data_IF_225048464070
#
_entry.id   IF_225048464070
#
_cell.length_a   1.000
_cell.length_b   1.000
_cell.length_c   1.000
_cell.angle_alpha   90.00
_cell.angle_beta   90.00
_cell.angle_gamma   90.00
#
_symmetry.space_group_name_H-M   'P 1'
#
loop_
_entity.id
_entity.type
_entity.pdbx_description
1 polymer ?
#
# COMPACT_ATOMS: atom_id res chain seq x y z
N UNK A 1 -29.15 -30.37 12.49
CA UNK A 1 -27.71 -30.24 12.38
C UNK A 1 -27.71 -29.51 10.49
N UNK A 2 -28.44 -30.64 9.38
CA UNK A 2 -28.50 -29.64 7.82
C UNK A 2 -29.83 -28.68 8.10
N UNK A 3 -30.96 -28.49 8.75
CA UNK A 3 -31.74 -28.01 8.60
C UNK A 3 -31.05 -26.34 9.27
N UNK A 4 -30.61 -26.57 10.14
CA UNK A 4 -30.14 -25.58 11.09
C UNK A 4 -28.91 -24.58 9.85
N UNK A 5 -28.10 -25.29 9.29
CA UNK A 5 -27.51 -24.62 8.38
C UNK A 5 -28.09 -23.89 6.74
N UNK A 6 -29.21 -25.05 6.50
CA UNK A 6 -29.98 -23.93 5.58
C UNK A 6 -30.74 -23.15 5.85
N UNK A 7 -31.31 -22.84 7.05
CA UNK A 7 -31.84 -21.24 7.17
C UNK A 7 -31.35 -20.36 7.99
N UNK A 8 -30.15 -20.51 8.16
CA UNK A 8 -28.88 -19.48 8.71
C UNK A 8 -28.61 -19.30 7.35
N UNK A 9 -28.33 -19.78 6.37
CA UNK A 9 -27.76 -19.50 4.82
C UNK A 9 -28.61 -19.03 4.55
N UNK A 10 -29.92 -19.39 3.96
CA UNK A 10 -31.29 -18.45 3.42
C UNK A 10 -31.45 -16.64 4.27
N UNK A 11 -31.56 -16.82 5.50
CA UNK A 11 -31.48 -15.53 6.68
C UNK A 11 -30.00 -14.39 5.68
N UNK A 12 -29.22 -14.86 5.83
CA UNK A 12 -27.85 -13.91 5.17
C UNK A 12 -28.56 -13.17 3.42
N UNK A 13 -28.90 -14.12 2.59
CA UNK A 13 -29.24 -14.22 1.57
C UNK A 13 -30.32 -13.10 1.69
N UNK A 14 -31.59 -12.79 2.24
CA UNK A 14 -32.22 -11.85 2.49
C UNK A 14 -32.26 -10.48 3.14
N UNK A 15 -31.27 -10.79 3.45
CA UNK A 15 -30.53 -9.85 4.27
C UNK A 15 -29.62 -8.86 3.45
N UNK A 16 -28.72 -9.84 2.80
CA UNK A 16 -27.79 -9.32 1.87
C UNK A 16 -28.70 -8.45 0.83
N UNK A 17 -29.88 -9.61 0.21
CA UNK A 17 -30.33 -8.51 -0.95
C UNK A 17 -30.95 -7.60 -0.23
N UNK A 18 -31.86 -7.32 0.61
CA UNK A 18 -32.53 -6.20 1.29
C UNK A 18 -31.48 -4.96 0.99
N UNK A 19 -29.70 -5.01 1.90
CA UNK A 19 -28.89 -4.01 1.88
C UNK A 19 -28.34 -3.70 0.55
N UNK A 20 -28.35 -4.81 -0.57
CA UNK A 20 -28.05 -4.67 -1.86
C UNK A 20 -29.05 -3.48 -2.82
N UNK A 21 -30.20 -3.90 -2.56
CA UNK A 21 -31.54 -3.22 -3.07
C UNK A 21 -31.60 -2.00 -2.66
N UNK A 22 -31.51 -1.67 -1.33
CA UNK A 22 -31.23 -0.44 -0.73
C UNK A 22 -33.12 -0.28 0.15
N UNK A 23 -33.39 -1.28 0.40
CA UNK A 23 -34.48 -1.50 1.10
C UNK A 23 -34.83 -1.94 2.45
N UNK A 24 -34.68 -0.48 2.90
CA UNK A 24 -34.54 -0.68 5.12
C UNK A 24 -36.09 -1.16 5.26
N UNK A 25 -37.09 -1.70 4.62
CA UNK A 25 -38.42 -2.07 5.37
C UNK A 25 -38.02 -3.87 4.74
N UNK A 26 -37.47 -3.79 3.86
CA UNK A 26 -37.22 -5.61 3.99
C UNK A 26 -36.72 -6.42 5.00
N UNK A 27 -35.37 -5.24 4.96
CA UNK A 27 -34.51 -5.48 6.14
C UNK A 27 -35.16 -5.44 7.71
N UNK A 28 -35.62 -3.76 8.13
CA UNK A 28 -36.60 -4.35 9.20
C UNK A 28 -37.10 -6.19 9.39
N UNK A 29 -37.91 -6.77 8.40
CA UNK A 29 -39.11 -7.29 7.98
C UNK A 29 -38.39 -8.42 8.25
N UNK A 30 -37.23 -8.57 8.20
CA UNK A 30 -36.26 -9.93 8.23
C UNK A 30 -35.54 -9.72 9.10
N UNK A 31 -34.84 -8.99 9.94
CA UNK A 31 -34.36 -8.88 10.97
C UNK A 31 -35.49 -9.24 12.31
N UNK A 32 -36.83 -8.45 12.42
CA UNK A 32 -37.97 -9.12 13.12
C UNK A 32 -38.12 -10.38 13.20
N UNK A 33 -38.63 -10.87 11.95
CA UNK A 33 -38.67 -12.59 12.08
C UNK A 33 -37.59 -13.37 12.98
N UNK A 34 -36.26 -12.57 12.77
CA UNK A 34 -35.02 -13.52 13.28
C UNK A 34 -34.75 -12.74 14.74
N UNK A 35 -35.53 -11.97 15.16
CA UNK A 35 -35.52 -11.35 16.86
C UNK A 35 -35.20 -12.52 17.94
N UNK A 36 -35.88 -13.53 17.70
CA UNK A 36 -35.76 -14.74 18.98
C UNK A 36 -34.19 -15.23 19.16
N UNK A 37 -33.10 -14.53 17.56
CA UNK A 37 -31.93 -15.15 18.03
C UNK A 37 -31.07 -14.13 18.39
N UNK A 38 -30.37 -13.35 19.42
CA UNK A 38 -29.36 -12.87 19.43
C UNK A 38 -28.21 -12.86 18.62
N UNK A 39 -28.54 -11.80 17.96
CA UNK A 39 -26.97 -11.50 16.96
C UNK A 39 -25.67 -11.35 17.65
N UNK A 40 -24.75 -11.93 17.36
CA UNK A 40 -23.49 -11.44 18.50
C UNK A 40 -23.11 -10.32 17.41
N UNK A 41 -22.21 -9.60 18.18
CA UNK A 41 -21.15 -8.31 17.85
C UNK A 41 -20.71 -8.51 16.40
N UNK A 42 -19.90 -9.46 15.79
CA UNK A 42 -19.64 -9.74 14.37
C UNK A 42 -20.09 -9.54 13.92
N UNK A 43 -21.92 -10.14 13.83
CA UNK A 43 -22.68 -10.01 13.22
C UNK A 43 -23.42 -8.82 12.77
N UNK A 44 -23.36 -7.98 13.76
CA UNK A 44 -24.16 -6.55 13.67
C UNK A 44 -22.99 -5.76 13.37
N UNK A 45 -21.59 -6.04 13.01
CA UNK A 45 -20.59 -5.23 12.47
C UNK A 45 -20.87 -5.96 10.97
N UNK A 46 -21.08 -6.82 10.67
CA UNK A 46 -20.52 -7.00 9.13
C UNK A 46 -21.95 -6.59 8.54
N UNK A 47 -23.20 -6.06 9.46
CA UNK A 47 -24.45 -5.65 8.60
C UNK A 47 -24.20 -4.27 8.26
N UNK A 48 -23.66 -3.82 8.93
CA UNK A 48 -23.29 -2.38 9.53
C UNK A 48 -22.18 -1.85 8.00
N UNK A 49 -21.53 -3.09 7.41
CA UNK A 49 -20.07 -2.91 6.88
C UNK A 49 -20.60 -2.87 5.41
N UNK A 50 -21.87 -4.37 5.22
CA UNK A 50 -22.47 -4.21 4.58
C UNK A 50 -22.95 -3.19 3.51
N UNK A 51 -23.98 -2.74 4.52
CA UNK A 51 -24.64 -1.36 4.09
C UNK A 51 -23.58 -0.25 4.01
N UNK A 52 -22.19 -0.25 4.41
CA UNK A 52 -21.64 1.04 3.56
C UNK A 52 -20.98 0.68 2.73
N UNK A 53 -20.65 -0.52 2.33
CA UNK A 53 -20.02 -0.81 0.89
C UNK A 53 -21.17 -0.58 -0.01
N UNK A 54 -22.28 -0.85 -0.10
CA UNK A 54 -23.26 -0.85 -0.85
C UNK A 54 -23.90 0.26 -1.13
N UNK A 55 -23.50 1.65 -0.02
CA UNK A 55 -23.85 2.87 -0.57
C UNK A 55 -25.24 2.78 0.25
N UNK A 56 -25.85 1.97 0.84
CA UNK A 56 -27.51 1.75 1.42
C UNK A 56 -27.67 2.52 2.13
N UNK A 57 -27.62 3.90 2.29
CA UNK A 57 -27.71 5.09 3.84
C UNK A 57 -29.48 4.54 3.91
N UNK A 58 -30.38 4.23 3.62
CA UNK A 58 -31.80 4.14 4.65
C UNK A 58 -31.14 2.90 4.57
N UNK A 59 -30.97 1.77 5.21
CA UNK A 59 -30.50 0.26 5.73
C UNK A 59 -29.49 0.80 6.59
N UNK A 60 -28.21 1.64 6.40
CA UNK A 60 -27.45 2.05 7.64
C UNK A 60 -28.12 3.08 8.64
N UNK A 61 -28.79 3.67 8.18
CA UNK A 61 -29.84 4.54 9.46
C UNK A 61 -30.87 3.86 10.42
N UNK A 62 -31.23 3.13 9.32
CA UNK A 62 -32.06 1.86 10.21
C UNK A 62 -31.26 1.49 10.96
N UNK A 63 -30.17 0.53 11.09
CA UNK A 63 -28.98 -0.10 11.68
C UNK A 63 -28.76 0.72 12.60
N UNK A 64 -28.30 1.64 12.65
CA UNK A 64 -27.99 2.74 13.40
C UNK A 64 -28.82 3.59 14.56
N UNK A 65 -29.82 3.81 13.80
CA UNK A 65 -30.93 4.07 15.16
C UNK A 65 -31.61 2.53 15.95
N UNK A 66 -31.49 1.17 15.47
CA UNK A 66 -31.27 0.19 16.47
C UNK A 66 -30.30 -0.07 16.96
N UNK A 67 -29.34 1.05 17.34
CA UNK A 67 -28.35 0.26 18.27
C UNK A 67 -27.12 0.01 17.65
N UNK A 68 -27.02 -0.12 16.46
CA UNK A 68 -25.77 -1.07 15.99
C UNK A 68 -24.60 -0.24 15.49
N UNK A 69 -23.57 -0.11 16.27
CA UNK A 69 -22.39 0.55 16.33
C UNK A 69 -21.51 0.51 15.06
N UNK A 70 -21.38 1.97 14.75
CA UNK A 70 -20.35 2.62 13.56
C UNK A 70 -18.86 2.49 14.39
N UNK A 71 -18.32 2.04 15.08
CA UNK A 71 -17.33 2.13 15.55
C UNK A 71 -16.66 0.75 15.47
N UNK A 72 -15.13 1.56 14.49
CA UNK A 72 -13.94 0.07 14.47
C UNK A 72 -14.66 -0.62 12.91
N UNK A 73 -15.76 -0.22 12.36
CA UNK A 73 -16.13 -0.59 11.04
C UNK A 73 -15.10 -0.60 9.63
N UNK A 74 -14.52 -1.86 9.04
CA UNK A 74 -14.35 -1.81 7.68
C UNK A 74 -14.65 -1.43 6.62
N UNK A 75 -14.29 0.21 6.07
CA UNK A 75 -14.76 0.17 4.90
C UNK A 75 -13.56 0.51 3.89
N UNK A 76 -11.97 -0.28 4.38
CA UNK A 76 -11.41 -0.90 3.45
C UNK A 76 -11.79 -0.89 1.81
N UNK A 77 -10.96 -0.45 0.72
CA UNK A 77 -11.90 -0.66 -0.62
C UNK A 77 -11.72 0.43 -1.35
N UNK A 78 -12.12 1.63 -1.00
CA UNK A 78 -12.31 3.29 -1.47
C UNK A 78 -13.84 3.06 -2.07
N UNK A 79 -14.45 1.88 -2.62
CA UNK A 79 -15.80 1.74 -2.76
C UNK A 79 -16.82 3.00 -2.20
N UNK A 80 -16.58 3.17 -1.12
CA UNK A 80 -17.47 3.84 -0.53
C UNK A 80 -18.24 5.71 -0.77
N UNK A 81 -19.07 5.68 -1.76
CA UNK A 81 -19.53 7.04 -1.76
C UNK A 81 -18.99 7.89 -0.48
N UNK A 82 -19.03 9.33 -0.80
CA UNK A 82 -18.61 10.55 -0.68
C UNK A 82 -19.90 11.06 0.80
N UNK A 83 -21.47 10.51 -0.30
CA UNK A 83 -22.35 10.46 0.96
C UNK A 83 -22.46 9.80 1.74
N UNK A 84 -22.20 8.47 1.42
CA UNK A 84 -22.30 7.56 2.45
C UNK A 84 -21.19 8.07 3.46
N UNK A 85 -19.61 8.18 3.00
CA UNK A 85 -18.99 8.95 4.36
C UNK A 85 -19.28 10.10 5.01
N UNK A 86 -20.07 11.10 4.33
CA UNK A 86 -21.10 12.18 4.70
C UNK A 86 -21.66 11.63 5.77
N UNK A 87 -22.56 10.84 5.63
CA UNK A 87 -23.75 10.69 6.44
C UNK A 87 -22.70 9.57 7.77
N UNK A 88 -21.79 9.23 7.42
CA UNK A 88 -21.28 8.03 8.62
C UNK A 88 -20.44 9.12 9.66
N UNK A 89 -19.82 10.36 9.11
CA UNK A 89 -19.24 10.94 10.25
C UNK A 89 -20.17 12.22 10.37
N UNK A 90 -21.42 12.46 10.08
CA UNK A 90 -22.84 12.71 11.01
C UNK A 90 -23.51 11.90 12.24
N UNK A 91 -22.71 10.75 11.85
CA UNK A 91 -23.32 9.58 12.93
C UNK A 91 -22.55 9.35 14.09
N UNK A 92 -20.85 10.07 14.10
CA UNK A 92 -19.76 9.96 14.81
C UNK A 92 -18.92 8.38 14.58
N UNK A 93 -18.82 8.25 13.26
CA UNK A 93 -17.71 7.56 12.78
C UNK A 93 -16.46 8.44 12.68
N UNK A 94 -15.34 8.09 13.09
CA UNK A 94 -13.97 8.60 13.03
C UNK A 94 -13.07 7.92 11.57
N UNK A 95 -12.92 9.09 10.81
CA UNK A 95 -11.97 8.92 9.68
C UNK A 95 -10.43 8.62 9.91
N UNK A 96 -10.06 9.02 11.04
CA UNK A 96 -8.63 8.14 11.68
C UNK A 96 -8.44 7.47 12.15
N UNK A 97 -9.90 6.62 12.16
CA UNK A 97 -10.25 4.95 13.43
C UNK A 97 -9.17 3.92 12.52
N UNK A 98 -8.34 3.25 13.15
CA UNK A 98 -7.86 2.42 12.72
C UNK A 98 -7.99 0.99 13.09
N UNK A 99 -9.19 0.91 13.13
CA UNK A 99 -9.74 -0.20 13.91
C UNK A 99 -9.51 -0.58 15.59
N UNK A 100 -9.63 -1.60 15.92
CA UNK A 100 -9.82 -2.01 17.61
C UNK A 100 -8.10 -2.44 17.94
N UNK A 101 -7.55 -1.96 19.03
CA UNK A 101 -6.23 -2.40 19.38
C UNK A 101 -6.04 -3.56 18.52
N UNK A 102 -4.89 -3.76 17.98
CA UNK A 102 -4.52 -4.90 17.62
C UNK A 102 -4.38 -5.35 15.82
N UNK A 103 -5.33 -4.41 15.29
CA UNK A 103 -5.80 -3.93 14.06
C UNK A 103 -4.58 -3.60 13.17
N UNK A 104 -4.47 -4.89 12.07
CA UNK A 104 -3.47 -3.63 11.31
C UNK A 104 -3.83 -2.95 10.20
N UNK A 105 -5.29 -1.91 10.36
CA UNK A 105 -5.86 -1.57 9.31
C UNK A 105 -4.71 -0.32 9.40
N UNK A 106 -4.98 0.56 7.96
CA UNK A 106 -4.25 1.89 7.89
C UNK A 106 -5.53 2.91 7.92
N UNK A 107 -5.69 4.39 8.06
CA UNK A 107 -6.77 5.28 8.32
C UNK A 107 -7.26 5.03 6.83
N UNK A 108 -8.11 5.38 6.41
CA UNK A 108 -9.62 5.11 5.51
C UNK A 108 -8.83 5.83 3.67
N UNK A 109 -8.55 6.89 4.33
CA UNK A 109 -7.34 7.85 3.60
C UNK A 109 -6.05 6.99 2.47
N UNK A 110 -5.45 6.25 3.45
CA UNK A 110 -4.79 5.45 2.69
C UNK A 110 -5.09 4.44 1.59
N UNK A 111 -6.59 3.60 1.49
CA UNK A 111 -7.35 3.09 0.31
C UNK A 111 -7.81 4.34 -0.45
N UNK A 112 -7.81 5.82 0.05
CA UNK A 112 -8.23 6.36 -1.50
C UNK A 112 -7.21 7.42 -2.39
N UNK A 113 -5.73 6.51 -2.38
CA UNK A 113 -4.45 7.08 -2.84
C UNK A 113 -5.05 7.31 -3.81
N UNK A 114 -5.42 6.56 -4.88
CA UNK A 114 -6.01 6.55 -6.51
C UNK A 114 -7.13 7.05 -6.60
N UNK A 115 -7.84 7.90 -5.56
CA UNK A 115 -9.05 8.65 -5.94
C UNK A 115 -8.77 10.33 -5.39
N UNK A 116 -7.98 10.66 -6.48
CA UNK A 116 -8.20 12.45 -5.93
C UNK A 116 -9.07 13.02 -5.34
N UNK A 117 -10.87 12.69 -5.82
CA UNK A 117 -11.81 13.39 -4.81
C UNK A 117 -11.66 13.30 -4.06
N UNK A 118 -11.86 11.65 -2.81
CA UNK A 118 -12.06 11.29 -2.01
C UNK A 118 -10.87 11.85 -1.27
N UNK A 119 -9.40 12.14 -1.45
CA UNK A 119 -8.09 12.10 -0.74
C UNK A 119 -8.79 13.90 -0.44
N UNK A 120 -8.94 14.43 -1.21
CA UNK A 120 -9.42 15.89 -1.01
C UNK A 120 -10.07 16.16 0.35
N UNK A 121 -11.50 15.28 -0.26
CA UNK A 121 -12.29 15.39 0.85
C UNK A 121 -12.26 14.69 2.18
N UNK A 122 -11.40 13.36 2.49
CA UNK A 122 -11.04 13.01 3.56
C UNK A 122 -9.88 14.10 4.33
N UNK A 123 -8.84 15.15 4.02
CA UNK A 123 -8.21 16.18 4.59
C UNK A 123 -9.21 17.37 4.87
N UNK A 124 -10.38 17.45 3.70
CA UNK A 124 -11.20 18.24 4.07
C UNK A 124 -12.24 18.24 5.63
N UNK A 125 -12.24 16.94 5.98
CA UNK A 125 -12.83 16.34 7.19
C UNK A 125 -12.28 15.98 8.34
N UNK A 126 -10.60 16.33 8.23
CA UNK A 126 -9.49 16.30 9.52
C UNK A 126 -9.43 15.08 9.17
N UNK A 127 -8.78 13.97 7.82
CA UNK A 127 -8.28 13.13 7.90
C UNK A 127 -6.77 13.77 8.05
N UNK A 128 -6.19 12.67 8.82
CA UNK A 128 -4.77 12.74 9.42
C UNK A 128 -3.53 12.48 9.02
N UNK A 129 -2.88 12.88 8.31
CA UNK A 129 -1.57 13.21 7.74
C UNK A 129 -0.18 12.60 8.41
N UNK A 130 -0.63 12.35 9.87
CA UNK A 130 0.17 11.61 10.97
C UNK A 130 0.11 10.20 10.95
N UNK A 131 0.80 9.34 11.05
CA UNK A 131 0.68 8.08 11.32
C UNK A 131 0.17 8.13 12.72
N UNK A 132 -0.83 7.09 13.24
CA UNK A 132 -1.16 7.09 14.67
C UNK A 132 0.29 6.38 15.13
N UNK A 133 0.19 7.15 16.55
CA UNK A 133 1.62 7.05 17.71
C UNK A 133 1.36 5.51 17.92
N UNK A 134 2.55 4.97 18.19
CA UNK A 134 2.73 3.43 18.70
C UNK A 134 3.18 2.92 19.92
N UNK A 135 3.01 1.47 20.18
CA UNK A 135 3.97 0.65 21.15
C UNK A 135 5.18 0.55 20.61
N UNK A 136 5.99 0.91 21.64
CA UNK A 136 8.02 0.55 21.51
C UNK A 136 7.63 -0.79 20.47
N UNK A 137 7.02 -2.02 20.55
CA UNK A 137 7.26 -3.43 20.18
C UNK A 137 6.34 -3.72 18.86
N UNK A 138 6.19 -2.79 17.98
CA UNK A 138 5.01 -2.98 16.52
C UNK A 138 5.90 -1.98 15.74
N UNK A 139 5.78 -2.54 14.32
CA UNK A 139 6.16 -2.36 13.20
C UNK A 139 5.37 -0.61 13.26
N UNK A 140 6.07 0.62 12.48
CA UNK A 140 4.92 1.39 12.42
C UNK A 140 4.41 1.13 11.16
N UNK A 141 2.86 1.85 11.69
CA UNK A 141 2.02 2.10 10.56
C UNK A 141 2.55 2.79 9.53
N UNK A 142 2.71 2.27 7.89
CA UNK A 142 3.59 3.35 6.68
C UNK A 142 2.61 4.47 6.84
N UNK A 143 3.61 5.33 7.08
CA UNK A 143 3.32 6.84 6.03
C UNK A 143 2.57 6.60 5.27
N UNK A 144 1.47 7.83 4.70
CA UNK A 144 1.15 7.41 3.53
C UNK A 144 2.08 8.00 1.69
N UNK A 145 3.20 8.54 2.48
CA UNK A 145 3.77 8.61 1.49
C UNK A 145 4.69 7.78 1.02
N UNK A 146 5.50 6.87 1.49
CA UNK A 146 5.42 5.46 1.45
C UNK A 146 4.80 4.50 0.54
N UNK A 147 3.06 4.30 0.97
CA UNK A 147 2.56 3.59 -0.24
C UNK A 147 2.18 4.26 -1.28
N UNK A 148 2.04 5.76 -1.15
CA UNK A 148 2.11 5.89 -2.86
C UNK A 148 3.56 5.88 -3.92
N UNK A 149 5.04 6.36 -3.03
CA UNK A 149 6.32 5.70 -3.38
C UNK A 149 5.91 4.87 -4.00
N UNK A 150 5.58 3.37 -3.54
CA UNK A 150 5.34 2.04 -3.88
C UNK A 150 4.26 2.44 -5.31
N UNK A 151 2.70 2.53 -5.05
CA UNK A 151 2.19 2.68 -6.01
C UNK A 151 2.93 3.75 -7.41
N UNK A 152 3.96 4.16 -7.06
CA UNK A 152 4.56 5.07 -8.16
C UNK A 152 3.92 6.47 -8.79
N UNK A 153 2.67 6.52 -8.11
CA UNK A 153 2.21 8.05 -8.80
C UNK A 153 2.51 9.44 -7.93
N UNK A 154 3.23 10.13 -8.67
CA UNK A 154 3.96 11.35 -8.61
C UNK A 154 3.20 12.47 -8.36
N UNK A 155 2.06 12.56 -8.85
CA UNK A 155 0.93 13.30 -8.96
C UNK A 155 0.34 13.43 -7.65
N UNK A 156 0.19 12.14 -7.20
CA UNK A 156 -0.56 12.17 -5.56
C UNK A 156 0.41 12.52 -4.21
N UNK A 157 1.87 12.03 -4.83
CA UNK A 157 2.94 11.86 -3.81
C UNK A 157 3.30 13.80 -3.50
N UNK A 158 3.23 14.23 -4.46
CA UNK A 158 3.14 16.13 -4.71
C UNK A 158 2.62 16.86 -3.61
N UNK A 159 1.23 15.84 -4.18
CA UNK A 159 -0.41 16.61 -3.39
C UNK A 159 -0.33 16.41 -2.28
N UNK A 160 0.34 15.40 -1.50
CA UNK A 160 0.16 15.27 0.20
C UNK A 160 1.35 15.37 0.16
N UNK A 161 2.54 15.50 -0.28
CA UNK A 161 3.46 16.25 0.45
C UNK A 161 3.22 17.85 0.67
N UNK A 162 2.28 18.68 -0.43
CA UNK A 162 2.30 19.92 -0.30
C UNK A 162 1.10 19.88 0.75
N UNK A 163 0.24 19.11 1.33
CA UNK A 163 -0.46 19.35 2.57
C UNK A 163 0.17 18.71 3.59
N UNK A 164 1.87 18.66 3.52
CA UNK A 164 2.17 17.99 4.88
C UNK A 164 2.75 16.85 5.21
N UNK A 165 2.36 16.08 4.57
CA UNK A 165 2.33 14.46 4.41
C UNK A 165 3.96 14.20 4.84
N UNK A 166 4.04 13.16 5.92
CA UNK A 166 5.61 13.40 6.52
C UNK A 166 6.66 12.37 5.22
N UNK A 167 7.69 12.40 5.29
CA UNK A 167 8.54 10.92 4.42
C UNK A 167 8.62 10.11 5.52
N UNK A 168 8.59 8.83 5.54
CA UNK A 168 8.62 7.78 6.06
C UNK A 168 9.86 7.85 5.76
N UNK A 169 10.67 6.46 6.79
CA UNK A 169 11.66 5.76 6.62
C UNK A 169 12.02 5.32 5.52
N UNK A 170 10.85 4.73 5.00
CA UNK A 170 10.64 3.90 3.91
C UNK A 170 10.45 4.23 2.26
N UNK A 171 10.26 5.42 2.40
CA UNK A 171 9.86 6.07 1.23
C UNK A 171 10.59 5.73 -0.08
N UNK A 172 11.95 5.82 -0.03
CA UNK A 172 12.69 5.37 -1.02
C UNK A 172 12.85 3.67 -0.89
N UNK A 173 12.74 3.17 -0.17
CA UNK A 173 13.26 1.76 -0.34
C UNK A 173 11.52 1.19 -1.20
N UNK A 174 10.69 1.94 -0.81
CA UNK A 174 9.39 1.35 -1.16
C UNK A 174 9.08 1.13 -2.93
N UNK A 175 9.49 2.19 -3.31
CA UNK A 175 10.18 2.86 -4.44
C UNK A 175 10.92 1.59 -5.64
N UNK A 176 11.76 1.76 -4.93
CA UNK A 176 13.09 0.74 -5.51
C UNK A 176 12.53 -0.83 -5.20
N UNK A 177 11.83 -0.98 -4.44
CA UNK A 177 11.43 -2.44 -4.37
C UNK A 177 10.52 -2.82 -5.35
N UNK A 178 9.45 -1.93 -5.51
CA UNK A 178 8.59 -1.92 -6.48
C UNK A 178 8.82 -1.94 -8.02
N UNK A 179 10.13 -1.36 -7.94
CA UNK A 179 11.06 -1.30 -9.55
C UNK A 179 11.31 -2.53 -9.64
N UNK A 180 12.13 -2.95 -8.43
CA UNK A 180 12.52 -4.13 -8.62
C UNK A 180 11.52 -5.70 -8.74
N UNK A 181 10.07 -5.10 -8.61
CA UNK A 181 8.99 -6.65 -8.77
C UNK A 181 8.43 -6.60 -9.87
N UNK A 182 8.38 -5.14 -10.64
CA UNK A 182 7.83 -5.22 -12.06
C UNK A 182 8.42 -5.39 -13.32
N UNK A 183 9.70 -6.04 -12.91
CA UNK A 183 10.86 -6.37 -14.22
C UNK A 183 10.38 -7.53 -14.66
N UNK A 184 9.26 -7.64 -14.86
CA UNK A 184 9.05 -9.21 -15.43
C UNK A 184 8.39 -9.12 -17.25
N UNK A 185 8.61 -8.21 -18.17
CA UNK A 185 8.65 -8.51 -19.19
C UNK A 185 10.03 -8.58 -19.91
N UNK A 186 9.76 -8.93 -21.72
CA UNK A 186 11.30 -9.35 -22.65
C UNK A 186 11.69 -7.85 -22.72
N UNK A 187 12.86 -8.81 -23.42
CA UNK A 187 13.82 -7.61 -24.11
C UNK A 187 13.35 -6.47 -25.26
N UNK A 188 12.51 -7.54 -26.02
CA UNK A 188 11.58 -6.92 -27.11
C UNK A 188 10.22 -6.68 -27.17
N UNK A 189 9.84 -5.07 -26.99
CA UNK A 189 9.01 -4.67 -26.45
C UNK A 189 7.78 -5.11 -27.46
N UNK A 190 7.81 -5.33 -28.54
CA UNK A 190 7.01 -5.61 -29.82
C UNK A 190 6.54 -7.13 -28.82
N UNK A 191 7.22 -7.63 -28.74
CA UNK A 191 6.89 -8.85 -28.73
C UNK A 191 5.70 -9.66 -27.25
N UNK A 192 6.38 -8.92 -26.33
CA UNK A 192 5.60 -8.58 -25.07
C UNK A 192 3.86 -8.53 -25.44
N UNK A 193 3.55 -9.91 -24.34
CA UNK A 193 1.89 -9.54 -24.14
C UNK A 193 1.50 -8.76 -23.57
N UNK A 194 -0.19 -8.60 -22.96
CA UNK A 194 -0.69 -8.07 -22.26
C UNK A 194 -0.21 -7.51 -20.70
N UNK A 195 -0.16 -8.56 -20.28
CA UNK A 195 0.57 -9.24 -18.86
C UNK A 195 1.71 -8.34 -18.33
N UNK A 196 2.77 -8.56 -20.28
CA UNK A 196 4.42 -8.04 -20.04
C UNK A 196 4.45 -6.17 -20.51
N UNK A 197 3.09 -6.16 -21.00
CA UNK A 197 3.18 -4.40 -21.26
C UNK A 197 2.64 -3.52 -20.53
N UNK A 198 1.66 -4.60 -19.42
CA UNK A 198 1.41 -3.91 -18.42
C UNK A 198 2.71 -3.66 -17.41
N UNK A 199 3.42 -4.71 -17.06
CA UNK A 199 5.02 -4.43 -16.52
C UNK A 199 5.51 -4.18 -16.63
N UNK A 200 5.71 -3.89 -18.02
CA UNK A 200 6.38 -2.32 -18.60
C UNK A 200 6.03 -1.34 -18.06
N UNK A 201 4.81 -0.81 -18.32
CA UNK A 201 4.79 0.38 -17.72
C UNK A 201 4.45 0.78 -16.26
N UNK A 202 4.32 -0.70 -15.39
CA UNK A 202 4.62 -0.44 -13.78
C UNK A 202 6.09 0.03 -13.58
N UNK A 203 6.75 -0.90 -14.51
CA UNK A 203 8.25 -0.57 -14.18
C UNK A 203 8.61 0.86 -14.35
N UNK A 204 8.35 1.54 -15.89
CA UNK A 204 8.48 2.69 -16.29
C UNK A 204 8.02 4.01 -14.90
N UNK A 205 7.09 3.41 -14.42
CA UNK A 205 6.06 4.42 -13.66
C UNK A 205 7.14 4.79 -12.29
N UNK A 206 7.51 3.42 -11.90
CA UNK A 206 8.01 3.00 -10.90
C UNK A 206 9.77 3.57 -10.47
N UNK A 207 10.48 3.08 -12.04
CA UNK A 207 11.69 4.18 -12.54
C UNK A 207 11.27 5.79 -12.33
N UNK A 208 10.49 5.78 -12.48
CA UNK A 208 10.09 7.37 -12.48
C UNK A 208 9.95 7.88 -11.00
N UNK A 209 9.05 7.47 -10.70
CA UNK A 209 9.53 7.66 -8.68
C UNK A 209 10.22 7.34 -8.25
N UNK A 210 11.23 6.54 -8.44
CA UNK A 210 12.97 6.49 -7.79
C UNK A 210 13.45 7.84 -8.46
N UNK A 211 13.41 8.23 -9.35
CA UNK A 211 14.67 9.30 -10.00
C UNK A 211 13.73 10.59 -9.09
N UNK A 212 12.39 10.51 -9.50
CA UNK A 212 11.77 12.28 -8.82
C UNK A 212 12.13 11.82 -7.52
N UNK A 213 12.02 10.47 -6.47
CA UNK A 213 12.55 10.79 -5.09
C UNK A 213 14.26 11.19 -4.91
N UNK A 214 14.97 10.93 -6.06
CA UNK A 214 16.10 10.90 -5.88
C UNK A 214 16.87 12.31 -6.27
N UNK A 215 16.35 12.26 -7.41
CA UNK A 215 17.07 13.37 -8.25
C UNK A 215 15.89 15.03 -7.70
N UNK A 216 14.60 14.86 -7.63
CA UNK A 216 13.45 16.12 -7.06
C UNK A 216 13.72 16.25 -5.39
N UNK A 217 13.36 15.01 -4.58
CA UNK A 217 12.88 15.01 -3.56
C UNK A 217 14.34 15.45 -3.00
N UNK A 218 15.33 14.87 -3.26
CA UNK A 218 16.73 14.59 -2.85
C UNK A 218 16.85 13.66 -1.79
N UNK A 219 16.38 12.10 -1.90
CA UNK A 219 16.70 11.36 -0.61
C UNK A 219 18.11 11.00 -1.31
N UNK A 220 18.63 11.22 -0.14
CA UNK A 220 19.57 10.04 0.03
C UNK A 220 19.32 8.45 0.15
N UNK A 221 20.24 8.15 -0.44
CA UNK A 221 20.38 6.97 -1.82
C UNK A 221 20.71 5.91 -0.77
N UNK A 222 21.63 6.27 -0.25
CA UNK A 222 22.22 5.20 1.47
C UNK A 222 21.25 5.25 2.80
N UNK A 223 20.64 6.14 2.70
CA UNK A 223 19.89 6.16 3.52
C UNK A 223 19.06 4.81 4.27
N UNK A 224 19.77 4.14 5.67
CA UNK A 224 18.77 2.87 5.90
C UNK A 224 17.45 3.00 6.31
N UNK A 225 16.29 2.80 5.97
CA UNK A 225 14.82 2.41 7.04
C UNK A 225 15.03 2.65 7.95
N UNK A 226 15.41 1.66 9.08
CA UNK A 226 15.07 2.06 10.25
C UNK A 226 16.77 1.54 11.13
N UNK A 227 17.05 2.12 12.33
CA UNK A 227 18.18 2.02 13.31
C UNK A 227 18.19 0.43 13.31
N UNK A 228 20.17 0.23 13.70
CA UNK A 228 20.16 -1.21 13.25
C UNK A 228 19.78 -2.30 14.42
N UNK A 229 19.25 -1.27 15.72
CA UNK A 229 18.84 -1.98 16.79
C UNK A 229 17.31 -2.43 16.71
N UNK A 230 16.63 -2.15 15.42
CA UNK A 230 15.62 -2.29 14.95
C UNK A 230 15.48 -3.61 14.16
N UNK A 231 16.77 -4.52 13.60
CA UNK A 231 16.23 -5.44 12.68
C UNK A 231 15.62 -6.81 13.50
N UNK A 232 15.13 -6.71 14.13
CA UNK A 232 14.35 -8.25 14.54
C UNK A 232 12.94 -7.84 14.05
N UNK A 233 12.46 -6.63 13.41
CA UNK A 233 11.24 -6.40 12.61
C UNK A 233 11.52 -6.97 11.27
N UNK A 234 10.20 -7.62 10.88
CA UNK A 234 10.39 -7.85 9.68
C UNK A 234 9.73 -7.05 8.61
N UNK A 235 11.05 -7.44 7.78
CA UNK A 235 10.60 -6.14 6.08
C UNK A 235 11.28 -5.39 6.77
N UNK A 236 13.08 -5.02 7.20
CA UNK A 236 13.25 -3.75 7.92
C UNK A 236 14.76 -4.74 7.01
N UNK A 237 15.61 -3.55 6.28
CA UNK A 237 16.40 -4.45 5.12
C UNK A 237 17.79 -3.62 4.58
N UNK A 238 17.42 -2.14 5.57
CA UNK A 238 19.10 -1.41 5.29
C UNK A 238 18.41 -0.24 4.62
N UNK A 239 19.85 -0.23 3.38
CA UNK A 239 19.39 1.06 2.31
C UNK A 239 18.60 0.40 1.42
N UNK A 240 17.93 1.26 0.20
CA UNK A 240 17.80 1.01 -1.12
C UNK A 240 18.09 0.02 -1.75
N UNK A 241 19.47 -0.32 -1.76
CA UNK A 241 20.24 -0.87 -2.90
C UNK A 241 19.88 -2.87 -2.41
N UNK A 242 19.56 -2.86 -0.85
CA UNK A 242 19.97 -4.12 -0.05
C UNK A 242 18.33 -4.72 -0.38
N UNK A 243 17.48 -3.70 -0.49
CA UNK A 243 15.78 -4.14 -0.81
C UNK A 243 15.98 -5.03 -2.43
N UNK A 244 16.76 -4.91 -3.12
CA UNK A 244 16.84 -5.53 -4.41
C UNK A 244 17.39 -6.65 -4.26
N UNK A 245 18.43 -6.63 -3.54
CA UNK A 245 18.72 -8.15 -2.88
C UNK A 245 18.05 -8.95 -2.50
N UNK A 246 16.86 -8.33 -1.74
CA UNK A 246 16.36 -9.23 -0.47
C UNK A 246 14.87 -9.87 -1.10
N UNK A 247 14.77 -9.21 -2.45
CA UNK A 247 13.38 -9.83 -3.44
C UNK A 247 13.90 -11.44 -4.05
N UNK A 248 12.93 -11.89 -3.51
CA UNK A 248 12.65 -13.21 -4.36
C UNK A 248 14.12 -13.74 -5.02
N UNK A 249 14.65 -15.48 -4.63
CA UNK A 249 15.71 -15.43 -5.52
C UNK A 249 15.06 -16.23 -6.84
N UNK A 250 14.03 -16.79 -6.93
CA UNK A 250 13.40 -17.39 -8.26
C UNK A 250 13.16 -16.71 -9.62
N UNK A 251 13.43 -15.18 -9.36
CA UNK A 251 12.41 -14.87 -10.63
C UNK A 251 14.00 -14.28 -10.93
N UNK A 252 13.96 -14.62 -12.88
CA UNK A 252 15.20 -14.06 -13.58
C UNK A 252 14.97 -12.49 -13.73
N UNK A 253 14.11 -11.97 -12.75
CA UNK A 253 14.25 -10.41 -13.25
C UNK A 253 15.28 -9.55 -13.32
N UNK A 254 15.24 -8.72 -14.09
CA UNK A 254 16.24 -8.24 -14.74
C UNK A 254 16.52 -6.63 -14.10
N UNK A 255 16.83 -6.38 -12.63
CA UNK A 255 16.47 -4.81 -12.15
C UNK A 255 17.77 -3.99 -12.30
N UNK A 256 18.53 -4.35 -13.39
CA UNK A 256 20.16 -4.07 -13.68
C UNK A 256 20.20 -2.66 -13.62
N UNK A 257 19.21 -1.66 -14.64
CA UNK A 257 19.03 -0.34 -14.85
C UNK A 257 18.46 0.70 -13.74
N UNK A 258 18.09 -0.43 -12.63
CA UNK A 258 17.67 0.20 -11.49
C UNK A 258 19.34 0.07 -10.52
N UNK A 259 19.91 -1.06 -10.59
CA UNK A 259 20.37 -0.73 -9.37
C UNK A 259 21.89 0.35 -10.24
N UNK A 260 22.17 -0.11 -11.58
CA UNK A 260 22.98 1.02 -11.90
C UNK A 260 22.75 2.49 -12.28
N UNK A 261 21.65 2.99 -11.85
CA UNK A 261 20.81 4.12 -11.54
C UNK A 261 21.23 4.53 -9.97
N UNK A 262 21.13 3.78 -9.54
CA UNK A 262 21.19 4.00 -7.74
C UNK A 262 22.67 4.37 -7.60
N UNK A 263 23.58 3.10 -8.07
CA UNK A 263 24.62 3.52 -8.49
C UNK A 263 25.86 4.27 -8.70
N UNK A 264 25.01 5.28 -9.94
CA UNK A 264 25.24 5.99 -10.24
C UNK A 264 25.10 7.69 -9.62
N UNK A 265 24.19 7.45 -8.85
CA UNK A 265 23.84 8.27 -7.97
C UNK A 265 24.50 8.40 -6.22
N UNK A 266 25.57 7.02 -6.22
CA UNK A 266 26.23 7.00 -4.84
C UNK A 266 25.79 6.13 -4.06
N UNK A 267 24.72 5.17 -4.59
CA UNK A 267 24.77 3.83 -3.59
C UNK A 267 25.98 2.95 -3.20
N UNK A 268 26.27 2.70 -2.25
CA UNK A 268 27.06 1.70 -1.52
C UNK A 268 26.93 0.26 -1.75
N UNK A 269 27.63 -0.36 -2.69
CA UNK A 269 27.36 -1.50 -3.35
C UNK A 269 27.83 -2.98 -2.30
N UNK A 270 29.04 -2.24 -1.21
CA UNK A 270 29.63 -3.08 -0.50
C UNK A 270 28.30 -3.90 0.52
N UNK A 271 27.75 -3.11 1.37
CA UNK A 271 26.70 -3.73 2.23
C UNK A 271 25.48 -5.23 1.36
N UNK A 272 25.19 -4.51 -0.01
CA UNK A 272 24.37 -5.06 -0.44
C UNK A 272 25.69 -6.64 -0.80
N UNK A 273 26.39 -6.57 -1.69
CA UNK A 273 26.99 -7.38 -2.22
C UNK A 273 27.84 -8.49 -0.66
N UNK A 274 27.76 -8.08 0.20
CA UNK A 274 27.90 -9.00 1.45
C UNK A 274 26.52 -9.88 1.45
N UNK A 275 25.24 -9.16 1.70
CA UNK A 275 24.17 -9.73 1.91
C UNK A 275 23.75 -11.12 0.41
N UNK A 276 24.15 -10.75 -0.86
CA UNK A 276 24.07 -10.56 -1.99
C UNK A 276 24.95 -12.27 -2.13
N UNK A 277 26.32 -12.46 -1.48
CA UNK A 277 27.14 -13.93 -0.75
C UNK A 277 25.82 -14.70 0.07
N UNK A 278 25.55 -14.23 1.04
CA UNK A 278 24.82 -14.63 1.88
C UNK A 278 23.50 -15.66 1.76
N UNK A 279 22.92 -15.07 0.78
CA UNK A 279 21.89 -15.64 0.36
C UNK A 279 21.60 -16.83 -1.32
N UNK A 280 23.09 -17.28 -1.34
CA UNK A 280 22.73 -18.07 -1.72
C UNK A 280 23.47 -17.66 -3.16
N UNK A 281 24.23 -16.56 -3.48
CA UNK A 281 24.90 -16.17 -4.20
C UNK A 281 24.33 -15.44 -5.25
N UNK A 282 23.37 -14.54 -5.63
CA UNK A 282 22.64 -13.98 -6.00
C UNK A 282 24.07 -13.13 -7.48
N UNK A 283 24.10 -14.01 -8.42
CA UNK A 283 25.25 -13.95 -9.60
C UNK A 283 24.97 -12.88 -10.23
N UNK A 284 23.79 -12.79 -10.76
CA UNK A 284 23.19 -11.40 -11.26
C UNK A 284 23.57 -10.33 -10.82
N UNK A 285 23.11 -9.55 -9.34
CA UNK A 285 22.96 -9.04 -8.97
C UNK A 285 24.73 -8.22 -9.07
N UNK A 286 25.51 -9.31 -8.48
CA UNK A 286 27.01 -9.23 -8.57
C UNK A 286 27.48 -9.14 -9.55
N UNK A 287 26.98 -9.82 -10.90
CA UNK A 287 27.76 -9.46 -12.30
C UNK A 287 27.25 -7.81 -12.62
N UNK A 288 25.70 -7.40 -12.14
CA UNK A 288 25.70 -6.37 -12.54
C UNK A 288 26.48 -4.74 -11.96
N UNK A 289 26.91 -4.80 -10.45
CA UNK A 289 27.78 -3.88 -10.02
C UNK A 289 28.92 -4.31 -10.78
N UNK A 290 29.72 -5.20 -10.79
CA UNK A 290 30.76 -5.71 -11.74
C UNK A 290 31.18 -4.99 -12.80
N UNK A 291 30.33 -5.23 -13.72
CA UNK A 291 30.24 -5.01 -15.33
C UNK A 291 30.10 -2.98 -14.69
N UNK A 292 29.17 -2.25 -13.62
CA UNK A 292 28.83 -1.13 -13.71
C UNK A 292 30.53 -0.56 -12.94
N UNK A 293 31.03 -1.14 -12.71
CA UNK A 293 32.37 -0.71 -11.94
C UNK A 293 33.36 -0.63 -13.15
N UNK A 294 33.80 -1.47 -14.07
CA UNK A 294 34.27 -2.04 -15.26
C UNK A 294 34.04 -0.44 -16.04
N UNK A 295 32.85 0.11 -16.54
CA UNK A 295 32.55 1.31 -17.21
C UNK A 295 32.54 2.53 -16.89
N UNK A 296 33.13 2.64 -15.24
CA UNK A 296 33.60 3.69 -14.68
C UNK A 296 35.08 3.97 -14.72
N UNK A 297 35.93 2.92 -14.39
CA UNK A 297 37.03 2.36 -14.83
C UNK A 297 37.55 3.07 -15.98
N UNK A 298 37.16 2.11 -17.39
CA UNK A 298 37.08 2.63 -18.48
C UNK A 298 36.96 4.17 -19.10
N UNK A 299 35.88 4.48 -18.25
CA UNK A 299 35.82 6.11 -18.53
C UNK A 299 36.92 7.27 -17.55
N UNK A 300 37.40 6.40 -16.89
CA UNK A 300 38.56 7.45 -16.21
C UNK A 300 40.09 7.10 -16.62
N UNK A 301 40.32 6.27 -17.68
CA UNK A 301 41.11 6.14 -18.58
C UNK A 301 41.25 6.75 -19.38
N UNK A 302 39.77 6.74 -20.40
CA UNK A 302 39.50 8.04 -21.72
C UNK A 302 39.16 9.51 -21.04
N UNK A 303 39.35 9.95 -19.68
CA UNK A 303 39.69 11.42 -19.46
C UNK A 303 40.75 11.62 -19.36
N UNK A 304 41.61 10.88 -18.96
CA UNK A 304 43.04 10.84 -18.41
C UNK A 304 43.74 10.81 -20.05
N UNK A 305 43.67 10.26 -21.03
CA UNK A 305 43.89 10.75 -22.09
C UNK A 305 43.71 11.79 -23.22
N UNK A 306 42.95 12.75 -22.80
CA UNK A 306 42.53 13.68 -23.20
C UNK A 306 43.09 15.16 -22.89
N UNK A 307 43.82 15.04 -21.75
CA UNK A 307 45.03 16.03 -21.34
C UNK A 307 45.76 15.84 -21.81
N UNK A 308 46.28 16.77 -23.37
CA UNK A 308 47.29 16.65 -24.09
C UNK A 308 47.83 17.62 -24.85
#
# INVERSE_FOLDING_TARGET
MHQMEDVRTRKHVFIDAAIDNNEPELLEHVLKINAQERMEDYENRRLVEAATRKNSIPCLRYLIEHGLSIEHIDISGGEVSISTLEFLLAHGWDINSTGPPRSYRSPFMWSCIHDREKLVWCLEHGASLATPWQEPHRKPHEPILDRVAWGGDIATFEFLRSKGAPLGPCTLHQAVLRAAFCHDFSDDPEKDDEKQRQGRAQYTQSMAMVRYLIDVVGLDVNKEDFPPDTKWLQGVWGTPLLYIVLVDPEAERNARDLVWFLLDRGADSKPALVEAKAFGGRAAFTEWVEAWEQTKEGKKDKSQCTIQ
#
